data_IF_161497523069
#
_entry.id   IF_161497523069
#
_cell.length_a   1.000
_cell.length_b   1.000
_cell.length_c   1.000
_cell.angle_alpha   90.00
_cell.angle_beta   90.00
_cell.angle_gamma   90.00
#
_symmetry.space_group_name_H-M   'P 1'
#
loop_
_entity.id
_entity.type
_entity.pdbx_description
1 polymer ?
#
# COMPACT_ATOMS: atom_id res chain seq x y z
N UNK A 1 -3.99 -35.04 4.13
CA UNK A 1 -4.38 -33.86 4.91
C UNK A 1 -3.66 -32.60 4.50
N UNK A 2 -3.67 -31.80 3.65
CA UNK A 2 -2.47 -31.13 2.89
C UNK A 2 -2.52 -29.58 4.06
N UNK A 3 -1.79 -29.13 4.77
CA UNK A 3 -1.75 -27.66 5.10
C UNK A 3 -1.09 -26.95 4.85
N UNK A 4 -2.54 -26.03 4.16
CA UNK A 4 -2.38 -24.45 3.44
C UNK A 4 -1.60 -24.19 4.17
N UNK A 5 -0.32 -23.21 3.55
CA UNK A 5 0.93 -22.93 4.33
C UNK A 5 0.07 -20.94 4.96
N UNK A 6 0.22 -21.09 5.73
CA UNK A 6 -0.15 -20.19 6.63
C UNK A 6 0.53 -19.07 6.14
N UNK A 7 0.11 -17.57 5.46
CA UNK A 7 0.04 -16.44 5.69
C UNK A 7 0.66 -15.91 6.82
N UNK A 8 1.44 -15.13 6.91
CA UNK A 8 2.11 -14.84 8.66
C UNK A 8 1.49 -13.61 8.53
N UNK A 9 0.56 -12.75 9.17
CA UNK A 9 0.54 -10.97 9.30
C UNK A 9 1.37 -11.21 10.45
N UNK A 10 2.22 -9.83 9.85
CA UNK A 10 3.23 -9.08 10.74
C UNK A 10 3.03 -7.67 11.17
N UNK A 11 2.44 -7.31 12.38
CA UNK A 11 2.78 -5.72 12.34
C UNK A 11 4.37 -5.29 12.77
N UNK A 12 4.56 -4.30 12.40
CA UNK A 12 5.50 -3.42 12.74
C UNK A 12 5.52 -2.15 12.33
N UNK A 13 6.43 -1.43 13.14
CA UNK A 13 6.57 -0.05 12.95
C UNK A 13 7.75 0.29 12.46
N UNK A 14 7.76 0.39 11.42
CA UNK A 14 9.13 1.74 9.81
C UNK A 14 9.08 3.31 10.83
N UNK A 15 10.39 3.26 11.49
CA UNK A 15 10.72 4.55 11.21
C UNK A 15 11.72 5.21 10.13
N UNK A 16 11.22 6.19 8.97
CA UNK A 16 12.19 6.63 8.11
C UNK A 16 13.29 7.26 8.43
N UNK A 17 13.74 7.35 9.71
CA UNK A 17 15.29 8.19 9.81
C UNK A 17 14.80 9.47 9.98
N UNK A 18 13.44 10.09 9.95
CA UNK A 18 13.38 11.69 10.06
C UNK A 18 12.97 11.88 11.18
N UNK A 19 12.38 10.63 11.63
CA UNK A 19 11.49 10.64 13.37
C UNK A 19 9.90 10.75 13.32
N UNK A 20 9.29 10.39 12.26
CA UNK A 20 8.61 9.65 12.01
C UNK A 20 7.90 8.37 12.02
N UNK A 21 7.01 8.05 12.74
CA UNK A 21 6.81 6.32 12.63
C UNK A 21 5.10 6.15 11.59
N UNK A 22 5.68 4.89 11.66
CA UNK A 22 4.86 4.40 10.36
C UNK A 22 4.32 2.98 10.77
N UNK A 23 2.99 2.59 11.20
CA UNK A 23 2.65 1.31 11.67
C UNK A 23 1.92 0.54 10.47
N UNK A 24 2.61 -0.37 10.27
CA UNK A 24 2.76 -1.31 8.93
C UNK A 24 2.26 -2.60 9.24
N UNK A 25 0.96 -3.31 8.65
CA UNK A 25 0.85 -4.47 8.27
C UNK A 25 1.32 -5.38 7.21
N UNK A 26 2.04 -6.34 7.25
CA UNK A 26 2.70 -6.80 6.43
C UNK A 26 2.37 -8.51 6.03
N UNK A 27 1.88 -9.03 4.93
CA UNK A 27 1.70 -10.40 4.62
C UNK A 27 3.03 -10.79 4.30
N UNK A 28 3.39 -12.66 4.67
CA UNK A 28 4.70 -12.49 4.52
C UNK A 28 4.44 -14.23 3.84
N UNK A 29 4.76 -14.15 3.09
CA UNK A 29 4.80 -16.07 2.72
C UNK A 29 6.07 -16.63 3.65
N UNK A 30 5.66 -17.25 3.86
CA UNK A 30 6.84 -18.57 4.38
C UNK A 30 8.30 -18.26 4.26
N UNK A 31 8.33 -18.36 3.04
CA UNK A 31 10.01 -18.12 2.56
C UNK A 31 10.11 -16.74 2.32
N UNK A 32 9.59 -15.73 2.64
CA UNK A 32 9.97 -14.33 2.39
C UNK A 32 11.41 -14.36 2.90
N UNK A 33 12.55 -13.14 2.11
CA UNK A 33 13.52 -12.60 2.39
C UNK A 33 13.80 -11.70 2.67
N UNK A 34 14.33 -11.14 4.36
CA UNK A 34 14.69 -10.12 4.52
C UNK A 34 14.94 -8.72 3.61
N UNK A 35 16.25 -9.21 2.48
CA UNK A 35 15.81 -8.46 1.49
C UNK A 35 14.90 -7.93 0.61
N UNK A 36 14.38 -9.21 0.26
CA UNK A 36 12.95 -8.56 0.12
C UNK A 36 12.60 -7.62 0.59
N UNK A 37 11.77 -7.62 1.70
CA UNK A 37 11.18 -6.84 2.79
C UNK A 37 11.77 -5.55 2.70
N UNK A 38 13.25 -5.54 2.69
CA UNK A 38 13.91 -3.80 2.61
C UNK A 38 13.89 -3.85 1.82
N UNK A 39 13.48 -4.01 -0.01
CA UNK A 39 13.84 -3.20 -1.04
C UNK A 39 12.44 -2.89 -1.44
N UNK A 40 11.18 -3.59 -0.88
CA UNK A 40 10.05 -3.28 -0.97
C UNK A 40 9.53 -2.36 -0.03
N UNK A 41 9.95 -1.81 1.42
CA UNK A 41 10.02 -0.66 1.93
C UNK A 41 10.93 0.35 1.54
N UNK A 42 12.39 0.28 0.75
CA UNK A 42 12.91 1.41 0.32
C UNK A 42 12.17 1.84 -0.92
N UNK A 43 11.46 1.19 -1.79
CA UNK A 43 10.67 1.93 -2.79
C UNK A 43 9.12 2.60 -2.49
N UNK A 44 8.98 2.10 -1.66
CA UNK A 44 7.82 2.60 -1.16
C UNK A 44 7.96 4.13 0.29
N UNK A 45 9.20 3.85 0.41
CA UNK A 45 9.62 5.13 1.60
C UNK A 45 10.67 6.77 0.85
N UNK A 46 10.70 5.79 -0.42
CA UNK A 46 11.70 6.85 -1.49
C UNK A 46 13.40 6.80 -0.73
N UNK A 47 13.53 5.23 -0.17
CA UNK A 47 15.16 5.05 0.12
C UNK A 47 15.72 4.02 -0.78
N UNK A 48 17.02 4.17 -0.63
CA UNK A 48 18.06 3.65 -1.51
C UNK A 48 18.18 2.38 -1.19
N UNK A 49 17.65 1.82 -2.78
CA UNK A 49 17.50 -0.29 -2.81
C UNK A 49 18.84 -0.98 -2.31
N UNK A 50 18.85 -1.79 -1.95
CA UNK A 50 19.99 -2.28 -1.45
C UNK A 50 20.32 -2.46 -0.20
N UNK A 51 19.68 -1.52 0.97
CA UNK A 51 19.18 -1.35 2.00
C UNK A 51 19.53 -2.50 3.00
N UNK A 52 19.36 -2.81 4.05
CA UNK A 52 19.29 -4.02 4.92
C UNK A 52 18.10 -3.09 6.31
N UNK A 53 17.47 -4.63 7.14
CA UNK A 53 16.87 -3.58 8.07
C UNK A 53 17.51 -3.94 9.55
N UNK A 54 17.35 -3.12 10.17
CA UNK A 54 17.84 -3.27 11.60
C UNK A 54 16.69 -2.98 12.54
N UNK A 55 16.86 -3.44 13.92
CA UNK A 55 16.07 -3.26 14.73
C UNK A 55 16.14 -2.25 15.46
N UNK A 56 15.49 -0.66 15.82
CA UNK A 56 16.11 -0.03 16.83
C UNK A 56 16.22 -0.54 18.42
N UNK A 57 17.07 -0.33 18.70
CA UNK A 57 17.53 -0.38 20.58
C UNK A 57 16.31 0.27 21.20
N UNK A 58 15.49 -0.81 21.85
CA UNK A 58 14.84 0.17 22.41
C UNK A 58 15.21 0.35 24.47
N UNK A 59 16.40 0.15 24.51
CA UNK A 59 16.98 1.00 25.67
C UNK A 59 18.74 0.93 25.38
N UNK A 60 19.69 1.41 26.22
CA UNK A 60 20.84 2.31 26.63
C UNK A 60 21.85 0.81 26.19
N UNK A 61 21.17 -0.49 26.53
CA UNK A 61 22.18 -1.96 27.01
C UNK A 61 21.56 -3.14 26.34
N UNK A 62 21.13 -2.86 25.07
CA UNK A 62 20.56 -3.71 23.72
C UNK A 62 21.12 -3.04 22.00
N UNK A 63 22.18 -3.67 22.13
CA UNK A 63 22.56 -3.63 20.44
C UNK A 63 21.21 -3.95 19.72
N UNK A 64 20.74 -3.07 18.86
CA UNK A 64 20.13 -3.44 17.96
C UNK A 64 20.15 -4.69 16.48
N UNK A 65 19.79 -5.47 16.95
CA UNK A 65 20.17 -6.33 16.03
C UNK A 65 19.95 -6.21 13.88
N UNK A 66 21.16 -5.96 13.91
CA UNK A 66 21.30 -6.03 12.31
C UNK A 66 20.73 -7.14 11.45
N UNK A 67 19.84 -6.84 10.36
CA UNK A 67 19.48 -8.32 9.68
C UNK A 67 20.65 -8.77 8.49
N UNK A 68 20.73 -9.78 7.67
CA UNK A 68 21.31 -10.34 6.71
C UNK A 68 20.29 -10.65 5.77
N UNK A 69 20.39 -9.63 4.59
CA UNK A 69 19.47 -9.87 3.60
C UNK A 69 18.70 -11.25 2.97
N UNK A 70 19.91 -12.35 3.07
CA UNK A 70 19.61 -13.42 2.56
C UNK A 70 18.64 -14.05 3.43
N UNK A 71 18.63 -13.65 4.88
CA UNK A 71 17.96 -14.81 5.94
C UNK A 71 16.25 -14.38 6.01
N UNK A 72 15.71 -15.99 6.01
CA UNK A 72 14.67 -16.00 6.04
C UNK A 72 13.61 -15.53 6.69
N UNK A 73 12.38 -14.13 6.85
CA UNK A 73 11.93 -13.65 7.93
C UNK A 73 11.54 -14.27 8.81
N UNK A 74 10.92 -15.78 8.27
CA UNK A 74 10.45 -16.60 9.43
C UNK A 74 11.46 -17.09 10.76
N UNK A 75 12.78 -17.22 10.14
CA UNK A 75 13.73 -17.59 11.12
C UNK A 75 14.47 -16.75 11.66
N UNK A 76 15.12 -15.19 11.26
CA UNK A 76 15.54 -14.72 11.83
C UNK A 76 15.42 -13.40 11.44
N UNK A 77 14.10 -12.85 10.72
CA UNK A 77 13.62 -11.76 11.20
C UNK A 77 12.52 -10.74 12.28
N UNK A 78 12.50 -9.86 11.89
CA UNK A 78 11.13 -8.75 12.96
C UNK A 78 10.56 -9.74 13.20
N UNK A 79 9.71 -9.07 14.58
CA UNK A 79 8.95 -9.80 15.43
C UNK A 79 7.67 -8.80 15.21
N UNK A 80 6.48 -9.05 15.94
CA UNK A 80 5.76 -8.38 15.95
C UNK A 80 5.38 -7.19 17.00
N UNK A 81 5.49 -6.15 16.53
CA UNK A 81 5.83 -4.68 17.28
C UNK A 81 7.21 -4.55 17.16
N UNK A 82 7.76 -4.75 16.43
CA UNK A 82 9.31 -4.02 16.31
C UNK A 82 9.35 -2.80 15.42
N UNK A 83 9.78 -1.91 16.33
CA UNK A 83 10.45 -0.96 15.11
C UNK A 83 11.84 -0.80 14.09
N UNK A 84 11.45 -1.05 12.83
CA UNK A 84 12.65 -0.84 12.03
C UNK A 84 12.91 -0.08 11.19
N UNK A 85 14.20 -0.23 11.03
CA UNK A 85 15.15 0.78 10.12
C UNK A 85 15.74 0.46 9.31
N UNK A 86 15.74 1.11 8.04
CA UNK A 86 16.30 0.81 7.11
C UNK A 86 17.78 1.34 7.20
N UNK A 87 18.94 0.28 7.19
CA UNK A 87 20.49 0.93 7.26
C UNK A 87 21.29 0.65 5.96
N UNK A 88 22.80 0.74 5.73
CA UNK A 88 23.40 0.78 4.19
C UNK A 88 24.04 -0.52 5.34
N UNK A 89 24.30 -1.23 4.37
CA UNK A 89 25.06 -2.99 4.88
C UNK A 89 26.65 -2.24 4.71
N UNK A 90 27.31 -2.23 5.99
CA UNK A 90 28.77 -2.16 5.87
C UNK A 90 29.57 -3.31 5.30
N UNK A 91 30.12 -2.72 4.32
CA UNK A 91 31.25 -3.90 3.62
C UNK A 91 31.83 -4.25 4.28
N UNK A 92 32.34 -5.27 4.70
CA UNK A 92 33.24 -6.25 4.92
C UNK A 92 34.69 -5.52 4.53
N UNK A 93 35.37 -5.68 4.91
CA UNK A 93 36.75 -4.62 5.07
C UNK A 93 37.26 -4.93 3.46
N UNK A 94 38.08 -4.25 3.22
CA UNK A 94 38.70 -3.96 1.69
C UNK A 94 40.01 -4.99 1.75
N UNK A 95 40.07 -5.85 0.90
CA UNK A 95 41.42 -6.34 0.60
C UNK A 95 41.43 -5.60 -1.03
N UNK A 96 42.25 -4.13 -1.48
CA UNK A 96 43.31 -3.79 -2.27
C UNK A 96 43.99 -5.08 -3.42
N UNK A 97 43.53 -5.12 -4.66
CA UNK A 97 44.27 -5.10 -5.34
C UNK A 97 43.93 -4.67 -6.86
N UNK A 98 45.41 -3.87 -7.02
CA UNK A 98 45.02 -3.15 -8.45
C UNK A 98 44.98 -4.06 -9.66
N UNK A 99 43.89 -2.54 -10.48
CA UNK A 99 44.67 -2.58 -12.00
C UNK A 99 43.60 -3.55 -12.61
N UNK A 100 42.73 -2.76 -13.99
CA UNK A 100 42.02 -3.19 -14.86
C UNK A 100 40.83 -2.26 -15.11
N UNK A 101 41.51 -1.09 -15.74
CA UNK A 101 40.38 0.24 -16.08
C UNK A 101 40.11 -0.74 -17.82
N UNK A 102 38.87 -0.29 -17.65
CA UNK A 102 37.82 -0.77 -18.49
C UNK A 102 36.51 -0.84 -18.81
N UNK A 103 35.87 0.08 -18.36
CA UNK A 103 34.20 0.04 -18.09
C UNK A 103 33.82 -0.48 -19.58
N UNK A 104 32.60 -1.47 -19.66
CA UNK A 104 31.74 -1.63 -20.43
C UNK A 104 30.27 -1.29 -20.19
N UNK A 105 30.62 0.01 -20.33
CA UNK A 105 29.25 0.84 -20.59
C UNK A 105 29.14 0.56 -22.36
N UNK A 106 27.61 0.19 -22.57
CA UNK A 106 26.72 0.12 -23.73
C UNK A 106 27.59 0.04 -25.28
N UNK A 107 27.22 -1.59 -25.53
CA UNK A 107 26.66 -2.01 -27.26
C UNK A 107 25.94 -3.17 -26.91
N UNK A 108 24.98 -2.87 -26.46
CA UNK A 108 23.26 -3.64 -26.85
C UNK A 108 23.07 -2.79 -27.94
N UNK A 109 23.60 -3.14 -29.18
CA UNK A 109 22.58 -2.59 -30.42
C UNK A 109 21.50 -3.70 -30.58
N UNK A 110 20.26 -2.84 -30.32
CA UNK A 110 19.11 -3.54 -30.36
C UNK A 110 18.41 -3.44 -32.30
N UNK A 111 18.51 -4.45 -32.87
CA UNK A 111 18.47 -4.87 -33.93
C UNK A 111 16.88 -5.33 -34.16
N UNK A 112 16.74 -4.66 -34.93
CA UNK A 112 14.68 -5.42 -35.13
C UNK A 112 14.42 -6.30 -35.43
N UNK A 113 15.08 -7.29 -35.56
CA UNK A 113 15.03 -8.79 -36.25
C UNK A 113 14.45 -9.70 -35.14
N UNK A 114 13.16 -10.51 -35.47
CA UNK A 114 12.41 -11.16 -34.32
C UNK A 114 13.30 -12.08 -33.98
N UNK A 115 13.83 -12.60 -32.68
CA UNK A 115 14.26 -13.56 -32.04
C UNK A 115 14.27 -14.85 -32.49
N UNK A 116 14.75 -15.99 -32.85
CA UNK A 116 14.38 -17.59 -33.24
C UNK A 116 14.04 -17.60 -31.84
N UNK A 117 12.53 -18.49 -31.54
CA UNK A 117 12.60 -19.34 -30.51
C UNK A 117 13.12 -20.51 -30.12
N UNK A 118 13.91 -20.80 -29.16
CA UNK A 118 14.51 -21.72 -29.22
C UNK A 118 13.57 -23.06 -28.51
N UNK A 119 14.06 -24.72 -28.49
CA UNK A 119 12.86 -25.32 -27.99
C UNK A 119 13.31 -25.83 -26.87
N UNK A 120 13.87 -24.80 -25.78
CA UNK A 120 14.38 -24.44 -24.60
C UNK A 120 13.13 -23.97 -23.85
N UNK A 121 12.99 -24.71 -22.17
CA UNK A 121 12.00 -24.02 -21.62
C UNK A 121 12.45 -24.39 -19.93
N UNK A 122 12.33 -23.08 -19.36
CA UNK A 122 12.79 -23.19 -18.07
C UNK A 122 10.84 -23.34 -17.35
N UNK A 123 10.86 -24.20 -16.24
CA UNK A 123 9.10 -25.04 -15.30
C UNK A 123 9.67 -25.06 -14.93
N UNK A 124 8.54 -24.73 -13.68
CA UNK A 124 8.59 -25.26 -12.25
C UNK A 124 8.11 -26.63 -11.86
N UNK A 125 9.12 -27.21 -11.22
CA UNK A 125 9.67 -28.19 -10.71
C UNK A 125 8.39 -28.96 -10.39
N UNK A 126 7.41 -29.06 -9.27
CA UNK A 126 6.42 -29.12 -9.19
C UNK A 126 5.26 -28.96 -10.51
N UNK A 127 5.51 -28.95 -11.68
CA UNK A 127 4.46 -29.00 -12.08
C UNK A 127 3.45 -27.97 -12.51
N UNK A 128 3.92 -26.84 -11.57
CA UNK A 128 3.14 -25.75 -11.64
C UNK A 128 2.99 -24.79 -13.06
N UNK A 129 2.27 -24.34 -13.33
CA UNK A 129 2.14 -23.79 -14.85
C UNK A 129 2.69 -22.13 -14.31
N UNK A 130 3.54 -21.83 -13.29
CA UNK A 130 3.33 -20.66 -12.96
C UNK A 130 4.82 -20.01 -13.57
N UNK A 131 5.78 -21.06 -14.21
CA UNK A 131 6.40 -20.20 -15.31
C UNK A 131 7.01 -21.35 -16.00
N UNK A 132 6.96 -21.07 -17.61
CA UNK A 132 7.11 -21.78 -18.73
C UNK A 132 7.62 -20.65 -19.56
N UNK A 133 8.87 -20.61 -19.19
CA UNK A 133 9.81 -18.98 -20.24
C UNK A 133 10.05 -20.08 -21.07
N UNK A 134 9.99 -19.44 -22.29
CA UNK A 134 10.72 -20.32 -23.59
C UNK A 134 11.89 -19.37 -23.46
N UNK A 135 13.26 -19.72 -23.75
CA UNK A 135 14.08 -19.28 -24.15
C UNK A 135 14.54 -19.03 -25.75
N UNK A 136 14.81 -17.98 -25.93
CA UNK A 136 15.26 -17.80 -27.38
C UNK A 136 17.01 -18.36 -27.72
N UNK A 137 17.37 -18.21 -28.93
CA UNK A 137 18.65 -18.31 -29.53
C UNK A 137 19.35 -17.23 -28.90
N UNK A 138 20.62 -17.58 -28.26
CA UNK A 138 21.66 -16.40 -28.13
C UNK A 138 21.46 -16.52 -26.93
N UNK A 139 22.06 -15.33 -26.17
CA UNK A 139 22.37 -14.66 -25.00
C UNK A 139 20.85 -14.48 -24.30
N UNK A 140 20.43 -15.37 -23.32
CA UNK A 140 19.30 -14.76 -22.26
C UNK A 140 19.34 -14.37 -20.84
N UNK A 141 19.70 -13.30 -20.39
CA UNK A 141 19.54 -12.78 -18.91
C UNK A 141 18.66 -13.34 -17.97
N UNK A 142 18.63 -14.18 -16.91
CA UNK A 142 17.21 -14.54 -16.33
C UNK A 142 17.79 -14.23 -14.78
N UNK A 143 17.19 -13.07 -14.23
CA UNK A 143 17.71 -13.35 -12.87
C UNK A 143 18.77 -12.48 -12.61
N UNK A 144 19.64 -12.25 -13.22
CA UNK A 144 21.08 -11.76 -13.32
C UNK A 144 21.78 -12.90 -13.87
N UNK A 145 21.37 -14.11 -13.76
CA UNK A 145 22.35 -14.76 -14.98
C UNK A 145 22.38 -15.02 -16.10
N UNK A 146 23.41 -15.73 -16.62
CA UNK A 146 23.18 -15.40 -18.06
C UNK A 146 23.14 -17.00 -18.92
N UNK A 147 22.00 -17.10 -19.52
CA UNK A 147 21.88 -18.79 -20.21
C UNK A 147 22.41 -18.50 -21.65
N UNK A 148 23.31 -19.33 -22.04
CA UNK A 148 23.58 -19.16 -23.67
C UNK A 148 22.54 -20.14 -24.13
N UNK A 149 21.97 -20.01 -25.37
CA UNK A 149 21.25 -21.23 -25.66
C UNK A 149 21.24 -21.20 -27.40
N UNK A 150 22.65 -22.05 -27.70
CA UNK A 150 23.20 -22.61 -28.81
C UNK A 150 23.07 -24.12 -29.33
N UNK A 151 24.06 -24.21 -29.88
CA UNK A 151 24.02 -25.83 -30.15
C UNK A 151 23.73 -26.76 -28.45
N UNK A 152 24.46 -25.70 -27.52
CA UNK A 152 24.42 -26.64 -26.48
C UNK A 152 23.84 -25.82 -25.24
N UNK A 153 23.01 -25.48 -24.28
CA UNK A 153 22.51 -24.54 -23.41
C UNK A 153 23.90 -24.89 -22.02
N UNK A 154 24.21 -23.44 -22.22
CA UNK A 154 24.95 -23.09 -20.98
C UNK A 154 24.81 -21.91 -19.87
N UNK A 155 24.72 -22.42 -18.78
CA UNK A 155 24.43 -21.29 -17.67
C UNK A 155 25.98 -20.35 -17.04
N UNK A 156 26.08 -19.41 -17.53
CA UNK A 156 27.06 -18.33 -16.74
C UNK A 156 26.70 -17.28 -15.68
N UNK A 157 27.75 -17.32 -15.04
CA UNK A 157 27.49 -16.70 -13.09
C UNK A 157 28.06 -15.36 -14.32
N UNK A 158 27.08 -14.10 -13.78
CA UNK A 158 27.20 -12.71 -14.23
C UNK A 158 26.71 -11.95 -12.83
N UNK A 159 27.87 -11.20 -12.73
CA UNK A 159 27.78 -10.29 -11.61
C UNK A 159 27.55 -10.97 -10.39
N UNK A 160 26.62 -10.14 -8.97
CA UNK A 160 26.64 -10.85 -8.05
C UNK A 160 25.23 -11.98 -7.44
N UNK A 161 24.97 -12.81 -8.78
CA UNK A 161 24.14 -13.97 -8.81
C UNK A 161 25.21 -15.22 -9.00
N UNK A 162 25.32 -15.90 -7.94
CA UNK A 162 25.45 -17.06 -8.36
C UNK A 162 24.38 -18.42 -8.23
N UNK A 163 24.14 -18.96 -9.48
CA UNK A 163 23.36 -19.69 -9.93
C UNK A 163 24.15 -20.92 -9.53
N UNK A 164 22.75 -21.78 -9.37
CA UNK A 164 23.41 -23.33 -8.90
C UNK A 164 22.59 -24.46 -9.96
N UNK A 165 23.21 -25.54 -10.36
CA UNK A 165 22.80 -26.29 -11.43
C UNK A 165 22.38 -27.52 -10.32
N UNK A 166 21.75 -28.41 -9.78
CA UNK A 166 21.20 -29.98 -9.10
C UNK A 166 21.76 -29.55 -8.10
N UNK A 167 21.88 -28.01 -7.16
CA UNK A 167 22.38 -27.71 -6.15
C UNK A 167 23.92 -27.63 -5.71
N UNK A 168 24.24 -27.84 -6.98
CA UNK A 168 26.25 -26.79 -6.90
C UNK A 168 25.84 -25.73 -7.47
N UNK A 169 26.86 -24.88 -6.98
CA UNK A 169 27.07 -23.20 -7.06
C UNK A 169 28.07 -22.97 -8.11
N UNK A 170 27.35 -22.83 -9.33
CA UNK A 170 28.28 -22.30 -10.91
C UNK A 170 28.86 -20.78 -10.40
N UNK A 171 30.61 -20.83 -10.58
CA UNK A 171 31.13 -19.96 -10.21
C UNK A 171 31.59 -19.45 -11.82
N UNK A 172 31.63 -20.26 -12.87
CA UNK A 172 31.72 -19.79 -14.28
C UNK A 172 30.87 -20.02 -14.81
N UNK A 173 31.21 -20.66 -15.59
CA UNK A 173 29.67 -21.36 -17.01
C UNK A 173 29.85 -23.18 -16.63
N UNK A 174 28.71 -23.40 -16.89
CA UNK A 174 28.23 -24.70 -17.07
C UNK A 174 27.34 -25.41 -17.56
N UNK A 175 27.35 -26.66 -18.38
CA UNK A 175 26.55 -26.70 -19.53
C UNK A 175 25.42 -27.51 -18.78
N UNK A 176 24.03 -27.20 -19.35
CA UNK A 176 22.97 -27.32 -19.18
C UNK A 176 22.18 -28.69 -19.60
N UNK A 177 22.03 -29.58 -19.12
CA UNK A 177 20.67 -30.67 -20.11
C UNK A 177 19.24 -30.77 -19.73
N UNK A 178 18.93 -31.58 -20.18
CA UNK A 178 17.33 -31.73 -20.48
C UNK A 178 17.03 -32.60 -18.79
N UNK A 179 16.32 -31.78 -17.73
CA UNK A 179 16.53 -32.50 -16.70
C UNK A 179 16.96 -32.10 -15.82
N UNK A 180 17.71 -30.61 -15.89
CA UNK A 180 18.50 -30.01 -15.12
C UNK A 180 17.73 -29.48 -14.10
N UNK A 181 18.29 -28.98 -12.84
CA UNK A 181 17.08 -28.39 -12.16
C UNK A 181 18.18 -27.03 -11.38
N UNK A 182 17.66 -25.57 -12.23
CA UNK A 182 18.69 -24.59 -12.15
C UNK A 182 18.01 -23.73 -10.90
N UNK A 183 18.76 -23.27 -9.97
CA UNK A 183 18.47 -22.43 -8.90
C UNK A 183 18.71 -21.35 -8.85
N UNK A 184 18.02 -20.19 -9.11
CA UNK A 184 18.44 -18.50 -9.59
C UNK A 184 18.03 -17.92 -8.52
N UNK A 185 18.56 -17.04 -7.60
CA UNK A 185 18.57 -15.98 -6.24
C UNK A 185 16.89 -16.94 -5.33
N UNK A 186 17.07 -18.29 -5.00
CA UNK A 186 16.13 -19.62 -4.18
C UNK A 186 15.54 -19.56 -5.34
N UNK A 187 14.60 -19.45 -6.58
CA UNK A 187 13.68 -19.74 -7.31
C UNK A 187 14.17 -21.23 -8.19
N UNK A 188 14.18 -22.11 -7.90
CA UNK A 188 14.00 -23.45 -8.64
C UNK A 188 13.60 -23.63 -9.56
N UNK A 189 14.01 -24.15 -10.88
CA UNK A 189 13.36 -24.43 -12.05
C UNK A 189 14.14 -25.91 -12.77
N UNK A 190 13.10 -26.32 -13.47
CA UNK A 190 13.66 -27.36 -13.82
C UNK A 190 13.44 -27.23 -15.84
N UNK A 191 15.13 -27.10 -15.96
CA UNK A 191 15.17 -27.11 -17.66
C UNK A 191 14.59 -28.18 -18.57
N UNK A 192 13.67 -27.78 -19.57
CA UNK A 192 13.51 -28.75 -20.76
C UNK A 192 13.75 -28.51 -21.67
N UNK A 193 14.54 -29.32 -22.48
CA UNK A 193 14.96 -29.31 -23.95
C UNK A 193 13.47 -30.08 -25.01
N UNK A 194 13.00 -29.96 -25.34
CA UNK A 194 11.61 -30.51 -26.18
C UNK A 194 12.04 -30.89 -27.33
N UNK A 195 12.84 -30.21 -28.23
CA UNK A 195 13.25 -30.63 -29.97
C UNK A 195 14.99 -30.37 -29.70
N UNK A 196 15.55 -30.90 -30.68
CA UNK A 196 16.68 -30.49 -31.27
C UNK A 196 17.39 -29.24 -31.36
N UNK A 197 18.58 -28.57 -30.87
CA UNK A 197 19.02 -27.34 -30.89
C UNK A 197 19.55 -27.44 -32.54
N UNK A 198 18.59 -26.26 -33.48
CA UNK A 198 18.84 -25.90 -34.37
C UNK A 198 18.79 -23.90 -34.30
N UNK A 199 20.28 -24.27 -34.01
CA UNK A 199 20.50 -22.29 -33.99
C UNK A 199 20.25 -22.10 -35.60
N UNK A 200 20.32 -20.50 -35.53
CA UNK A 200 19.92 -19.92 -36.95
C UNK A 200 21.76 -19.69 -37.01
N UNK A 201 22.20 -19.44 -38.30
CA UNK A 201 23.12 -18.93 -38.86
C UNK A 201 23.91 -17.63 -38.47
N UNK A 202 23.23 -16.74 -38.10
CA UNK A 202 24.07 -15.57 -37.24
C UNK A 202 22.85 -15.69 -35.78
N UNK A 203 23.98 -15.54 -34.87
CA UNK A 203 23.70 -15.29 -33.44
C UNK A 203 22.77 -14.39 -33.24
N UNK A 204 21.90 -14.94 -32.53
CA UNK A 204 20.80 -14.28 -31.93
C UNK A 204 20.52 -13.20 -31.13
N UNK A 205 19.80 -12.16 -31.08
CA UNK A 205 20.11 -10.80 -29.85
C UNK A 205 20.03 -11.55 -28.66
N UNK A 206 20.71 -10.72 -27.58
CA UNK A 206 20.51 -10.90 -26.16
C UNK A 206 19.04 -10.58 -25.17
N UNK A 207 18.46 -11.38 -25.15
CA UNK A 207 17.12 -11.19 -23.98
C UNK A 207 17.55 -11.04 -22.88
N UNK A 208 16.66 -10.38 -22.44
CA UNK A 208 16.44 -9.97 -21.17
C UNK A 208 14.99 -10.69 -20.80
N UNK A 209 15.19 -11.56 -19.52
CA UNK A 209 14.20 -12.53 -19.37
C UNK A 209 13.76 -12.03 -17.57
N UNK A 210 13.26 -11.21 -17.04
CA UNK A 210 13.46 -10.85 -15.21
C UNK A 210 11.70 -11.45 -15.25
N UNK A 211 12.12 -12.68 -14.70
CA UNK A 211 10.74 -12.97 -14.18
C UNK A 211 10.86 -12.90 -12.54
N UNK A 212 9.53 -11.50 -12.36
CA UNK A 212 9.19 -10.59 -10.83
C UNK A 212 8.61 -11.96 -10.58
N UNK A 213 8.56 -12.04 -8.80
CA UNK A 213 7.55 -12.70 -7.55
C UNK A 213 5.75 -11.64 -7.68
N UNK A 214 4.99 -12.44 -7.96
CA UNK A 214 3.84 -11.43 -7.95
C UNK A 214 3.51 -11.66 -6.65
N UNK A 215 3.75 -10.69 -5.78
CA UNK A 215 3.33 -10.26 -4.59
C UNK A 215 1.36 -9.92 -4.87
N UNK A 216 0.38 -10.06 -4.29
CA UNK A 216 -0.99 -8.96 -4.44
C UNK A 216 -1.01 -8.81 -3.27
N UNK A 217 -1.20 -7.25 -3.14
CA UNK A 217 -1.44 -6.46 -2.34
C UNK A 217 -2.84 -6.53 -1.91
N UNK A 218 -3.73 -7.28 -1.21
CA UNK A 218 -4.98 -6.81 -0.67
C UNK A 218 -5.14 -6.14 0.63
N UNK A 219 -5.79 -5.36 0.40
CA UNK A 219 -6.24 -3.94 1.04
C UNK A 219 -7.77 -3.63 1.88
N UNK A 220 -7.47 -3.88 2.94
CA UNK A 220 -9.23 -4.11 3.33
C UNK A 220 -9.73 -2.58 2.98
N UNK A 221 -11.39 -3.09 3.34
CA UNK A 221 -12.36 -1.57 2.81
C UNK A 221 -12.10 -1.01 3.86
N UNK A 222 -11.92 0.32 3.19
CA UNK A 222 -12.06 2.13 4.11
C UNK A 222 -12.96 2.01 4.21
N UNK A 223 -13.73 2.32 5.23
CA UNK A 223 -14.98 3.20 5.85
C UNK A 223 -14.35 4.30 6.23
N UNK A 224 -15.39 5.26 5.88
CA UNK A 224 -15.35 6.85 6.43
C UNK A 224 -16.60 7.64 6.78
N UNK A 225 -16.32 7.64 8.49
CA UNK A 225 -17.73 8.23 9.08
C UNK A 225 -17.47 9.61 8.58
N UNK A 226 -18.80 10.32 8.14
CA UNK A 226 -19.33 11.59 8.08
C UNK A 226 -19.52 12.08 9.57
N UNK A 227 -18.93 13.50 9.28
CA UNK A 227 -19.60 14.09 10.56
C UNK A 227 -21.52 14.32 11.26
N UNK A 228 -21.67 13.99 12.48
CA UNK A 228 -22.86 13.85 12.77
C UNK A 228 -23.69 15.72 13.12
N UNK A 229 -24.37 15.74 11.89
CA UNK A 229 -24.87 17.11 12.32
C UNK A 229 -25.44 17.39 13.63
N UNK A 230 -25.42 18.55 13.87
CA UNK A 230 -25.79 18.67 15.18
C UNK A 230 -27.01 18.99 15.52
N UNK A 231 -28.21 18.64 16.69
CA UNK A 231 -29.50 18.83 16.57
C UNK A 231 -29.94 19.89 16.94
N UNK A 232 -31.10 19.91 16.32
CA UNK A 232 -31.98 21.49 16.60
C UNK A 232 -31.87 21.70 18.06
N UNK A 233 -31.38 22.75 18.37
CA UNK A 233 -31.75 22.71 19.64
C UNK A 233 -33.10 23.49 19.94
N UNK A 234 -33.31 23.25 20.71
CA UNK A 234 -34.82 23.89 21.20
C UNK A 234 -34.48 24.95 21.83
N UNK A 235 -35.03 26.23 21.67
CA UNK A 235 -34.82 27.23 22.66
C UNK A 235 -35.18 26.89 23.96
N UNK A 236 -34.59 26.83 24.86
CA UNK A 236 -35.16 26.78 26.41
C UNK A 236 -35.80 27.81 26.43
N UNK A 237 -37.46 27.16 26.73
CA UNK A 237 -38.69 28.03 27.19
C UNK A 237 -38.10 28.94 27.82
N UNK A 238 -38.47 30.14 27.96
CA UNK A 238 -38.40 31.27 28.97
C UNK A 238 -39.12 30.13 30.14
N UNK A 239 -38.51 30.07 31.56
CA UNK A 239 -38.98 29.51 32.48
C UNK A 239 -40.00 30.75 33.52
N UNK A 240 -41.12 30.72 32.56
CA UNK A 240 -42.35 32.07 33.31
C UNK A 240 -42.58 31.74 34.53
N UNK A 241 -42.50 30.51 35.13
CA UNK A 241 -42.74 30.01 36.31
C UNK A 241 -41.85 29.81 37.13
N UNK A 242 -40.64 29.66 36.69
CA UNK A 242 -39.90 29.92 37.92
C UNK A 242 -39.37 31.39 38.00
N UNK A 243 -39.51 32.48 36.90
CA UNK A 243 -39.26 33.70 36.80
C UNK A 243 -40.43 34.16 37.69
N UNK A 244 -41.93 33.71 37.99
CA UNK A 244 -43.15 34.21 39.06
C UNK A 244 -42.81 34.10 39.96
N UNK A 245 -41.88 33.50 40.68
CA UNK A 245 -42.09 32.85 41.60
C UNK A 245 -41.58 33.76 42.99
N UNK A 246 -40.24 34.41 42.51
CA UNK A 246 -39.82 35.56 43.62
C UNK A 246 -40.51 37.53 42.88
N UNK A 247 -41.35 36.93 41.97
CA UNK A 247 -42.38 38.10 42.12
C UNK A 247 -43.37 38.49 42.64
N UNK A 248 -44.16 36.92 42.90
CA UNK A 248 -45.00 36.69 43.52
C UNK A 248 -44.76 37.38 45.13
N UNK A 249 -43.78 36.22 45.47
CA UNK A 249 -43.17 36.14 47.09
C UNK A 249 -42.64 37.96 46.97
N UNK A 250 -41.88 38.99 46.21
CA UNK A 250 -41.86 40.27 46.62
C UNK A 250 -42.96 41.10 46.58
N UNK A 251 -44.03 40.67 45.89
CA UNK A 251 -45.19 41.73 45.98
C UNK A 251 -45.92 41.19 47.22
N UNK A 252 -45.85 39.86 47.47
CA UNK A 252 -46.62 39.53 49.03
C UNK A 252 -45.66 40.31 50.31
N UNK A 253 -44.24 40.41 49.88
CA UNK A 253 -43.50 41.21 51.36
C UNK A 253 -44.24 42.85 50.63
N UNK A 254 -44.29 43.20 49.44
CA UNK A 254 -44.21 44.54 49.78
C UNK A 254 -45.87 45.07 50.26
N UNK A 255 -46.76 44.35 49.95
CA UNK A 255 -48.38 44.32 50.42
C UNK A 255 -48.22 44.20 52.32
N UNK A 256 -47.16 43.19 52.84
CA UNK A 256 -47.25 43.13 54.15
C UNK A 256 -46.22 44.27 54.88
N UNK A 257 -45.64 44.78 54.14
CA UNK A 257 -44.43 45.94 54.93
C UNK A 257 -44.54 46.96 54.21
N UNK A 258 -44.87 47.44 53.29
CA UNK A 258 -45.29 48.76 52.60
C UNK A 258 -43.96 49.69 52.27
N UNK A 259 -42.68 48.34 52.79
CA UNK A 259 -41.33 49.16 52.78
C UNK A 259 -41.16 49.97 51.24
N UNK A 260 -40.14 50.91 51.11
CA UNK A 260 -38.99 51.49 49.80
C UNK A 260 -38.40 50.00 49.34
N UNK A 261 -37.70 48.80 50.66
CA UNK A 261 -36.34 48.48 50.16
C UNK A 261 -37.52 47.39 49.59
N UNK A 262 -38.59 46.92 49.72
CA UNK A 262 -39.28 45.94 49.50
C UNK A 262 -39.53 46.10 47.76
N UNK A 263 -39.96 47.05 47.36
CA UNK A 263 -40.30 47.54 45.95
C UNK A 263 -38.86 47.39 45.47
N UNK A 264 -37.71 48.04 45.55
CA UNK A 264 -36.52 47.96 44.94
C UNK A 264 -36.19 46.73 45.19
N UNK A 265 -36.29 45.48 45.64
CA UNK A 265 -36.30 43.75 45.51
C UNK A 265 -37.32 43.57 44.25
N UNK A 266 -38.06 43.97 44.20
CA UNK A 266 -39.24 43.17 43.40
C UNK A 266 -38.81 43.83 42.01
N UNK A 267 -38.64 44.91 41.63
CA UNK A 267 -37.68 45.73 41.06
C UNK A 267 -36.76 45.00 40.02
N UNK A 268 -35.63 44.71 41.30
CA UNK A 268 -34.31 44.27 40.86
C UNK A 268 -34.39 42.34 40.34
N UNK A 269 -35.70 41.77 41.22
CA UNK A 269 -36.05 40.63 40.40
C UNK A 269 -36.23 40.83 39.37
N UNK A 270 -37.38 41.56 38.53
CA UNK A 270 -37.56 41.58 37.51
C UNK A 270 -36.41 41.76 36.01
N UNK A 271 -35.61 42.41 36.94
CA UNK A 271 -34.53 43.18 36.01
C UNK A 271 -33.47 41.86 35.46
N UNK A 272 -33.17 41.18 36.78
CA UNK A 272 -32.46 39.89 36.90
C UNK A 272 -33.05 38.56 35.79
N UNK A 273 -34.05 38.09 35.86
CA UNK A 273 -35.07 37.67 34.84
C UNK A 273 -34.71 37.92 33.94
N UNK A 274 -35.40 38.85 33.26
CA UNK A 274 -35.27 39.53 31.89
C UNK A 274 -33.75 39.08 31.69
N UNK A 275 -32.73 39.58 32.07
CA UNK A 275 -31.13 40.24 31.80
C UNK A 275 -30.48 38.26 31.31
N UNK A 276 -31.04 37.44 32.65
CA UNK A 276 -30.70 35.98 32.12
C UNK A 276 -31.09 35.44 30.88
N UNK A 277 -32.74 36.11 30.80
CA UNK A 277 -33.50 35.38 29.42
C UNK A 277 -32.58 35.89 28.10
N UNK A 278 -32.12 37.07 28.30
CA UNK A 278 -31.74 37.84 27.05
C UNK A 278 -30.39 37.03 27.56
N UNK A 279 -29.49 36.86 27.84
CA UNK A 279 -28.28 36.32 28.29
C UNK A 279 -28.60 34.66 27.59
N UNK A 280 -29.02 34.44 27.77
CA UNK A 280 -29.54 32.74 27.32
C UNK A 280 -29.77 32.31 25.83
N UNK A 281 -30.47 33.52 24.95
CA UNK A 281 -30.41 33.78 23.80
C UNK A 281 -29.30 34.04 23.81
N UNK A 282 -28.61 34.68 24.06
CA UNK A 282 -27.83 35.73 22.92
C UNK A 282 -26.56 34.34 23.49
N UNK A 283 -26.22 33.68 24.12
CA UNK A 283 -25.47 32.03 24.34
C UNK A 283 -25.87 31.20 23.26
N UNK A 284 -27.30 30.79 23.35
CA UNK A 284 -27.99 29.69 22.44
C UNK A 284 -27.50 30.16 21.38
N UNK A 285 -27.78 31.11 20.89
CA UNK A 285 -27.24 31.34 19.44
C UNK A 285 -25.93 31.64 19.21
N UNK A 286 -25.13 31.87 19.62
CA UNK A 286 -23.73 31.77 19.27
C UNK A 286 -22.99 30.13 19.95
N UNK A 287 -23.58 29.82 20.40
CA UNK A 287 -23.14 27.86 20.38
C UNK A 287 -23.84 27.58 19.30
N UNK A 288 -25.34 27.92 18.92
CA UNK A 288 -26.03 27.22 17.39
C UNK A 288 -24.65 27.40 16.47
N UNK A 289 -24.15 28.82 15.90
CA UNK A 289 -23.56 29.24 15.47
C UNK A 289 -22.05 28.46 15.13
N UNK A 290 -21.73 28.15 16.56
CA UNK A 290 -20.27 27.52 16.53
C UNK A 290 -20.36 25.87 16.24
N UNK A 291 -20.93 25.23 16.49
CA UNK A 291 -21.21 24.08 16.46
C UNK A 291 -21.71 23.87 14.99
N UNK A 292 -22.14 24.87 13.97
CA UNK A 292 -22.59 24.50 12.69
C UNK A 292 -21.26 24.91 11.74
N UNK A 293 -20.87 25.88 12.37
CA UNK A 293 -19.18 25.91 11.85
C UNK A 293 -18.33 25.05 11.87
N UNK A 294 -18.30 24.42 12.95
CA UNK A 294 -17.66 23.37 13.32
C UNK A 294 -17.93 22.17 12.57
N UNK A 295 -19.10 21.43 12.04
CA UNK A 295 -19.52 20.31 11.53
C UNK A 295 -18.99 20.73 10.22
N UNK A 296 -19.33 22.10 9.44
CA UNK A 296 -18.67 22.44 8.14
C UNK A 296 -17.28 22.12 8.02
N UNK A 297 -16.47 22.81 8.95
CA UNK A 297 -15.44 22.65 9.05
C UNK A 297 -14.90 20.81 8.64
N UNK A 298 -15.51 19.79 9.93
CA UNK A 298 -15.07 18.77 9.78
C UNK A 298 -16.12 17.78 8.34
N UNK A 299 -17.01 18.29 7.72
CA UNK A 299 -17.19 18.31 6.63
C UNK A 299 -16.63 18.28 5.58
N UNK A 300 -15.96 19.80 5.95
CA UNK A 300 -14.88 19.57 4.68
C UNK A 300 -13.62 18.68 4.55
N UNK A 301 -13.14 18.71 5.87
CA UNK A 301 -11.93 17.71 6.32
C UNK A 301 -12.33 16.31 5.69
N UNK A 302 -13.51 15.56 5.95
CA UNK A 302 -13.95 14.75 5.41
C UNK A 302 -14.24 14.32 3.83
N UNK A 303 -14.79 15.38 3.32
CA UNK A 303 -14.66 15.48 2.35
C UNK A 303 -13.38 15.94 1.32
N UNK A 304 -12.24 15.97 1.65
CA UNK A 304 -11.12 16.08 1.25
C UNK A 304 -10.39 14.72 1.28
N UNK A 305 -10.68 13.84 2.73
CA UNK A 305 -10.28 12.78 2.95
C UNK A 305 -11.11 11.79 2.22
N UNK A 306 -12.28 12.13 1.57
CA UNK A 306 -12.84 11.10 0.97
C UNK A 306 -12.27 10.87 -1.03
N UNK A 307 -12.15 12.25 -1.12
CA UNK A 307 -11.88 12.66 -2.10
C UNK A 307 -9.72 11.97 -2.65
N UNK A 308 -9.38 12.01 -1.27
CA UNK A 308 -7.95 11.57 -1.80
C UNK A 308 -8.03 9.80 -1.59
N UNK A 309 -8.72 9.60 -0.82
CA UNK A 309 -9.13 7.50 -0.90
C UNK A 309 -9.29 7.23 -2.20
N UNK A 310 -10.46 8.18 -3.00
CA UNK A 310 -10.66 7.95 -4.21
C UNK A 310 -9.78 8.22 -5.21
N UNK A 311 -8.60 8.85 -4.95
CA UNK A 311 -7.39 9.26 -5.90
C UNK A 311 -6.56 8.07 -5.76
N UNK A 312 -6.19 7.73 -4.55
CA UNK A 312 -5.34 6.47 -4.32
C UNK A 312 -6.34 5.11 -4.78
N UNK A 313 -7.43 5.04 -4.36
CA UNK A 313 -8.12 3.70 -5.43
C UNK A 313 -7.76 3.74 -6.65
N UNK A 314 -8.25 5.00 -7.51
CA UNK A 314 -7.85 4.96 -9.33
C UNK A 314 -6.27 4.64 -9.61
N UNK A 315 -5.20 5.22 -8.44
CA UNK A 315 -3.83 5.26 -9.03
C UNK A 315 -3.67 3.76 -8.66
N UNK A 316 -4.50 2.76 -7.32
CA UNK A 316 -3.84 1.62 -7.18
C UNK A 316 -4.40 0.57 -8.39
N UNK A 317 -5.97 0.90 -8.81
CA UNK A 317 -6.19 -0.33 -10.16
C UNK A 317 -5.40 0.66 -11.49
N UNK A 318 -5.03 1.57 -11.76
CA UNK A 318 -4.12 2.05 -13.00
C UNK A 318 -2.87 1.25 -12.63
N UNK A 319 -1.64 1.15 -11.54
CA UNK A 319 -0.64 0.40 -11.29
C UNK A 319 -1.33 -1.41 -11.71
N UNK A 320 -2.40 -1.61 -10.90
CA UNK A 320 -2.98 -3.53 -10.82
C UNK A 320 -2.81 -3.39 -12.69
N UNK A 321 -3.97 -2.80 -13.28
CA UNK A 321 -4.36 -2.93 -14.31
C UNK A 321 -4.26 -1.79 -15.24
N UNK A 322 -3.34 -1.51 -15.81
CA UNK A 322 -2.75 -0.23 -16.59
C UNK A 322 -3.62 -0.28 -18.07
N UNK A 323 -4.01 1.31 -18.39
CA UNK A 323 -4.30 1.67 -20.11
C UNK A 323 -3.80 0.72 -20.99
N UNK A 324 -4.19 0.86 -22.19
CA UNK A 324 -3.82 0.42 -23.28
C UNK A 324 -2.53 0.88 -23.60
N UNK A 325 -2.70 2.59 -23.72
CA UNK A 325 -1.43 3.45 -23.73
C UNK A 325 -0.27 2.70 -22.67
N UNK A 326 -0.59 2.56 -21.39
CA UNK A 326 0.52 2.20 -20.20
C UNK A 326 1.41 1.30 -20.76
N UNK A 327 0.30 0.08 -21.20
CA UNK A 327 0.67 -1.11 -21.06
C UNK A 327 1.63 -1.18 -22.36
N UNK A 328 1.12 -0.12 -23.84
CA UNK A 328 1.76 -0.01 -24.98
C UNK A 328 3.33 0.23 -24.72
N UNK A 329 3.51 1.34 -23.66
CA UNK A 329 4.80 1.47 -23.52
C UNK A 329 5.50 0.69 -22.45
N UNK A 330 5.11 0.07 -21.81
CA UNK A 330 5.93 -1.38 -20.81
C UNK A 330 6.24 -2.45 -21.79
N UNK A 331 5.44 -2.62 -22.78
CA UNK A 331 5.87 -3.69 -24.36
C UNK A 331 6.86 -3.20 -24.88
N UNK A 332 7.01 -2.01 -25.20
CA UNK A 332 7.93 -1.03 -25.82
C UNK A 332 9.37 -0.64 -25.36
N UNK A 333 9.49 -0.64 -23.88
CA UNK A 333 10.52 -0.73 -22.96
C UNK A 333 11.07 -1.64 -22.38
N UNK A 334 10.12 -3.13 -22.55
CA UNK A 334 10.26 -4.27 -22.33
C UNK A 334 10.22 -4.15 -20.39
N UNK A 335 9.62 -3.29 -20.15
CA UNK A 335 9.85 -3.10 -18.39
C UNK A 335 9.95 -4.29 -17.86
N UNK A 336 10.55 -4.19 -16.31
CA UNK A 336 10.40 -5.04 -15.45
C UNK A 336 8.80 -5.28 -14.66
N UNK A 337 8.28 -4.46 -15.29
CA UNK A 337 6.48 -4.74 -15.23
C UNK A 337 6.14 -5.81 -16.18
N UNK A 338 6.47 -6.36 -16.87
CA UNK A 338 6.20 -7.42 -17.43
C UNK A 338 6.28 -9.10 -16.65
N UNK A 339 5.04 -9.63 -17.14
CA UNK A 339 5.18 -11.14 -16.39
C UNK A 339 5.03 -11.00 -14.89
N UNK A 340 4.65 -10.05 -14.36
CA UNK A 340 4.17 -9.80 -12.97
C UNK A 340 3.39 -10.32 -12.57
N UNK A 341 2.83 -10.83 -13.26
CA UNK A 341 1.30 -11.75 -12.26
C UNK A 341 1.40 -13.32 -12.85
N UNK A 342 1.74 -13.64 -12.03
CA UNK A 342 1.95 -15.23 -11.77
C UNK A 342 0.55 -16.23 -11.47
N UNK A 343 0.26 -17.23 -12.33
CA UNK A 343 -0.87 -17.99 -12.22
C UNK A 343 -0.76 -19.14 -11.23
N UNK A 344 -0.65 -18.89 -10.15
CA UNK A 344 -0.75 -20.03 -9.08
C UNK A 344 -1.65 -21.10 -9.05
N UNK A 345 -1.06 -22.10 -9.04
CA UNK A 345 -2.04 -23.64 -9.05
C UNK A 345 -3.12 -22.88 -7.92
N UNK A 346 -2.93 -22.23 -6.67
CA UNK A 346 -3.83 -22.71 -5.72
C UNK A 346 -4.77 -21.29 -5.53
N UNK A 347 -4.16 -20.21 -6.91
CA UNK A 347 -5.54 -19.19 -7.03
C UNK A 347 -5.50 -19.36 -8.33
N UNK A 348 -6.81 -20.05 -8.56
CA UNK A 348 -7.18 -19.48 -10.06
C UNK A 348 -7.87 -17.93 -10.59
N UNK A 349 -6.78 -17.42 -10.88
CA UNK A 349 -6.93 -16.23 -10.91
C UNK A 349 -7.67 -15.31 -12.33
N UNK A 350 -8.78 -14.87 -12.57
CA UNK A 350 -9.25 -14.81 -13.55
C UNK A 350 -8.48 -13.73 -14.86
N UNK A 351 -8.82 -13.83 -16.10
CA UNK A 351 -7.94 -12.92 -16.87
C UNK A 351 -8.61 -11.60 -16.86
N UNK A 352 -8.01 -10.66 -16.47
CA UNK A 352 -8.81 -9.80 -16.19
C UNK A 352 -8.20 -8.37 -17.40
N UNK A 353 -9.16 -7.88 -17.78
CA UNK A 353 -9.18 -6.97 -19.17
C UNK A 353 -9.73 -5.83 -18.69
N UNK A 354 -9.04 -4.96 -18.92
CA UNK A 354 -9.76 -3.75 -18.45
C UNK A 354 -10.48 -3.58 -19.97
N UNK A 355 -11.73 -2.69 -20.31
CA UNK A 355 -12.46 -2.23 -21.56
C UNK A 355 -12.38 -0.62 -21.12
N UNK A 356 -12.22 0.37 -20.15
CA UNK A 356 -11.99 1.54 -20.16
C UNK A 356 -12.38 2.36 -18.72
N UNK A 357 -12.99 3.41 -18.27
CA UNK A 357 -13.31 4.15 -17.54
C UNK A 357 -14.43 4.27 -17.31
N UNK A 358 -15.32 3.66 -16.34
CA UNK A 358 -16.66 4.23 -16.06
C UNK A 358 -16.96 4.48 -14.42
N UNK A 359 -18.48 5.20 -14.48
CA UNK A 359 -18.67 5.40 -13.35
C UNK A 359 -19.35 3.89 -11.79
N UNK A 360 -18.51 3.92 -11.66
CA UNK A 360 -18.29 2.75 -10.70
C UNK A 360 -18.18 2.80 -8.51
N UNK A 361 -19.10 2.13 -8.04
CA UNK A 361 -19.17 2.06 -7.15
C UNK A 361 -17.56 1.93 -6.39
N UNK A 362 -17.06 2.69 -5.52
CA UNK A 362 -15.77 2.88 -4.83
C UNK A 362 -15.80 2.10 -3.76
N UNK A 363 -14.30 0.88 -3.62
CA UNK A 363 -14.58 0.04 -2.42
C UNK A 363 -14.95 1.25 -1.03
N UNK A 364 -14.33 2.16 -1.08
CA UNK A 364 -14.30 3.48 -0.02
C UNK A 364 -16.05 3.44 0.25
N UNK A 365 -16.27 2.81 1.65
CA UNK A 365 -17.90 2.81 2.19
C UNK A 365 -18.09 4.15 2.96
N UNK A 366 -19.19 4.93 2.41
CA UNK A 366 -19.64 6.01 3.60
C UNK A 366 -20.23 5.68 4.88
N UNK A 367 -20.46 6.24 5.62
CA UNK A 367 -20.83 6.01 6.79
C UNK A 367 -21.93 7.38 7.10
N UNK A 368 -23.04 7.20 6.44
CA UNK A 368 -24.05 8.53 6.88
C UNK A 368 -24.77 8.42 8.08
N UNK A 369 -24.51 9.54 8.99
CA UNK A 369 -25.33 9.37 10.83
C UNK A 369 -26.69 9.96 9.93
N UNK A 370 -27.73 9.34 11.11
CA UNK A 370 -28.98 9.52 10.75
C UNK A 370 -29.68 10.60 11.38
N UNK A 371 -29.14 11.29 12.53
CA UNK A 371 -29.40 11.85 13.15
C UNK A 371 -28.73 13.66 13.12
N UNK A 372 -29.57 14.43 13.98
CA UNK A 372 -29.14 15.95 13.48
C UNK A 372 -30.05 16.72 12.76
N UNK A 373 -29.94 18.27 12.68
CA UNK A 373 -30.94 19.22 12.17
C UNK A 373 -30.98 18.44 10.55
N UNK A 374 -32.32 18.52 9.81
CA UNK A 374 -32.83 18.68 9.05
C UNK A 374 -31.92 19.15 8.10
N UNK A 375 -31.65 20.45 7.41
CA UNK A 375 -31.05 21.36 6.56
C UNK A 375 -29.31 20.78 6.09
N UNK A 376 -28.82 20.42 7.66
CA UNK A 376 -27.58 20.11 7.27
C UNK A 376 -27.57 18.73 6.95
N UNK A 377 -28.89 17.76 7.76
CA UNK A 377 -28.38 16.05 6.85
C UNK A 377 -28.81 16.49 5.36
N UNK A 378 -29.92 17.26 5.32
CA UNK A 378 -30.24 17.80 3.41
C UNK A 378 -28.67 17.57 2.70
N UNK A 379 -27.79 18.18 3.15
CA UNK A 379 -26.08 18.89 2.87
C UNK A 379 -25.09 17.35 2.69
N UNK A 380 -25.51 17.12 4.01
CA UNK A 380 -25.10 15.98 4.10
C UNK A 380 -24.94 14.53 2.89
N UNK A 381 -26.37 14.51 2.58
CA UNK A 381 -26.65 13.87 1.93
C UNK A 381 -26.32 14.21 0.40
N UNK A 382 -26.10 15.13 -0.09
CA UNK A 382 -25.47 15.68 -1.19
C UNK A 382 -24.52 15.42 -1.34
N UNK A 383 -23.44 15.78 0.05
CA UNK A 383 -22.00 15.57 -0.12
C UNK A 383 -21.83 14.30 -0.39
N UNK A 384 -22.66 13.52 0.03
CA UNK A 384 -22.23 11.63 0.22
C UNK A 384 -22.82 11.11 -1.24
N UNK A 385 -23.95 11.73 -2.33
CA UNK A 385 -23.97 11.46 -3.15
C UNK A 385 -22.95 12.06 -4.33
N UNK A 386 -22.57 12.58 -4.38
CA UNK A 386 -21.66 13.44 -5.22
C UNK A 386 -20.05 12.33 -5.22
N UNK A 387 -19.86 11.57 -3.81
CA UNK A 387 -18.83 10.08 -3.90
C UNK A 387 -19.74 9.10 -4.04
N UNK A 388 -21.00 8.40 -4.44
CA UNK A 388 -21.52 7.88 -4.47
C UNK A 388 -20.93 6.79 -5.73
N UNK A 389 -20.25 7.85 -6.50
CA UNK A 389 -19.89 7.23 -7.83
C UNK A 389 -18.59 7.47 -8.31
N UNK A 390 -17.51 6.67 -8.52
CA UNK A 390 -16.03 7.15 -8.99
C UNK A 390 -16.02 6.77 -10.58
N UNK A 391 -14.99 7.76 -11.58
CA UNK A 391 -14.58 7.70 -12.04
C UNK A 391 -13.60 6.26 -12.09
N UNK A 392 -13.52 4.88 -12.35
CA UNK A 392 -12.31 4.27 -12.21
C UNK A 392 -12.82 3.17 -13.75
N UNK A 393 -11.62 2.21 -13.23
CA UNK A 393 -11.20 1.53 -14.79
C UNK A 393 -12.54 0.16 -14.23
N UNK A 394 -12.91 -0.19 -15.62
CA UNK A 394 -13.89 -1.18 -15.91
C UNK A 394 -13.23 -2.08 -16.20
N UNK A 395 -13.38 -3.34 -15.65
CA UNK A 395 -12.77 -4.57 -15.77
C UNK A 395 -13.60 -5.03 -16.19
N UNK A 396 -13.26 -6.99 -16.67
CA UNK A 396 -14.23 -7.59 -16.66
C UNK A 396 -12.89 -9.09 -16.17
N UNK A 397 -13.19 -9.77 -15.58
CA UNK A 397 -12.70 -10.94 -15.23
C UNK A 397 -13.24 -12.17 -16.31
N UNK A 398 -12.45 -12.56 -17.47
CA UNK A 398 -12.80 -13.81 -18.11
C UNK A 398 -11.98 -15.33 -17.92
#
# INVERSE_FOLDING_TARGET
MSSAGAVVQLPLRMDDGTGTFFDLMIELAPNAHIGELADHLAERFGAVTGQTISTGALSEHRSGSKFVRSDLISTSGPRAGDTIHLTTQAGLGNHETTSGSGSPEDFAVATPYPTKLAPVYLRSPSGSAEVNLQLSYGLNQVQGATIEVAERVEVRATGAVTPAVNGAQILGSSRLSSGDLLNIKGQLSLLQITDHLRPPLLPGPTEKHKITSSARIVEPAHTVSLPTPPAQQRIPGFPVLSAMVPLLMGAALWMATKSLASALFVLFSFVFVLASGLEARRESRADQKFRVAEFRSDLAEADNRISQLHQQESARLDQQIPSSHTLGKILSERSDQLWTRSFSAAQSLPLRVRLGTAQITPQVKLQIPAQGRRDLREELSLTAKQYALAKLPSIIDL
#
